data_IF_050103531916
#
_entry.id   IF_050103531916
#
_cell.length_a   1.000
_cell.length_b   1.000
_cell.length_c   1.000
_cell.angle_alpha   90.00
_cell.angle_beta   90.00
_cell.angle_gamma   90.00
#
_symmetry.space_group_name_H-M   'P 1'
#
loop_
_entity.id
_entity.type
_entity.pdbx_description
1 polymer ?
#
# COMPACT_ATOMS: atom_id res chain seq x y z
N UNK A 1 -30.95 0.27 -23.20
CA UNK A 1 -29.98 0.91 -22.10
C UNK A 1 -28.80 0.40 -21.93
N UNK A 2 -27.50 1.54 -22.98
CA UNK A 2 -26.25 1.37 -23.49
C UNK A 2 -25.58 0.78 -21.65
N UNK A 3 -25.11 0.02 -22.02
CA UNK A 3 -24.26 -0.65 -20.74
C UNK A 3 -23.02 0.38 -20.60
N UNK A 4 -22.88 1.38 -19.45
CA UNK A 4 -21.76 1.83 -19.25
C UNK A 4 -21.11 1.49 -18.88
N UNK A 5 -19.88 1.36 -19.78
CA UNK A 5 -18.39 0.54 -19.67
C UNK A 5 -17.65 1.84 -18.56
N UNK A 6 -17.42 1.07 -17.60
CA UNK A 6 -17.00 1.89 -16.55
C UNK A 6 -15.48 2.39 -17.17
N UNK A 7 -14.86 3.67 -17.16
CA UNK A 7 -13.89 4.39 -17.47
C UNK A 7 -12.41 3.39 -16.24
N UNK A 8 -11.60 2.92 -17.33
CA UNK A 8 -10.18 2.83 -16.21
C UNK A 8 -9.69 3.80 -15.75
N UNK A 9 -9.19 3.81 -14.12
CA UNK A 9 -8.74 4.37 -13.51
C UNK A 9 -6.91 4.89 -14.09
N UNK A 10 -6.92 5.76 -14.52
CA UNK A 10 -5.81 6.39 -15.19
C UNK A 10 -4.98 6.23 -14.21
N UNK A 11 -3.72 5.27 -13.83
CA UNK A 11 -2.43 5.30 -13.20
C UNK A 11 -0.97 6.88 -13.93
N UNK A 12 -0.34 7.35 -12.82
CA UNK A 12 0.38 8.04 -13.01
C UNK A 12 1.68 7.01 -13.08
N UNK A 13 2.24 7.25 -14.39
CA UNK A 13 3.78 6.86 -14.79
C UNK A 13 4.57 6.58 -13.73
N UNK A 14 4.52 8.19 -13.06
CA UNK A 14 5.31 8.22 -11.05
C UNK A 14 4.75 7.35 -10.19
N UNK A 15 3.51 6.73 -10.20
CA UNK A 15 3.00 5.93 -9.08
C UNK A 15 3.68 4.72 -8.62
N UNK A 16 3.71 4.63 -7.38
CA UNK A 16 4.73 3.64 -6.47
C UNK A 16 4.35 2.53 -6.75
N UNK A 17 5.00 1.25 -7.34
CA UNK A 17 3.98 -0.39 -6.86
C UNK A 17 4.49 -1.07 -5.93
N UNK A 18 3.00 -1.21 -5.43
CA UNK A 18 3.03 -2.31 -3.89
C UNK A 18 3.38 -3.44 -4.15
N UNK A 19 4.13 -4.06 -3.99
CA UNK A 19 4.45 -5.65 -3.54
C UNK A 19 4.42 -6.08 -2.32
N UNK A 20 3.73 -7.33 -2.01
CA UNK A 20 4.01 -7.79 -0.90
C UNK A 20 5.15 -8.71 -0.17
N UNK A 21 5.63 -7.73 0.81
CA UNK A 21 6.85 -8.57 1.12
C UNK A 21 6.45 -10.15 2.48
N UNK A 22 4.69 -10.05 2.59
CA UNK A 22 5.11 -11.75 3.25
C UNK A 22 3.62 -12.28 2.63
N UNK A 23 3.43 -13.72 2.51
CA UNK A 23 2.54 -14.05 2.56
C UNK A 23 1.42 -14.08 4.01
N UNK A 24 1.42 -13.78 5.02
CA UNK A 24 0.93 -12.85 5.69
C UNK A 24 0.06 -11.79 5.28
N UNK A 25 0.74 -10.73 4.84
CA UNK A 25 0.14 -9.70 4.58
C UNK A 25 -0.70 -9.93 3.39
N UNK A 26 -0.34 -10.30 2.08
CA UNK A 26 -1.19 -10.87 1.14
C UNK A 26 -2.68 -11.64 1.99
N UNK A 27 -2.73 -12.40 2.55
CA UNK A 27 -3.83 -12.62 3.53
C UNK A 27 -4.44 -11.77 4.24
N UNK A 28 -3.71 -10.87 4.69
CA UNK A 28 -4.50 -10.07 5.31
C UNK A 28 -5.09 -8.22 4.43
N UNK A 29 -4.58 -8.41 3.62
CA UNK A 29 -5.00 -7.71 2.38
C UNK A 29 -6.46 -7.72 1.75
N UNK A 30 -6.66 -9.32 1.39
CA UNK A 30 -7.89 -9.75 0.95
C UNK A 30 -8.75 -9.78 1.89
N UNK A 31 -8.39 -10.22 2.88
CA UNK A 31 -9.53 -10.11 4.57
C UNK A 31 -10.19 -8.93 4.57
N UNK A 32 -9.18 -7.37 3.77
CA UNK A 32 -9.33 -6.20 4.42
C UNK A 32 -10.43 -6.00 3.09
N UNK A 33 -9.99 -6.68 1.48
CA UNK A 33 -10.62 -6.15 0.75
C UNK A 33 -12.40 -6.56 0.51
N UNK A 34 -12.58 -7.40 1.39
CA UNK A 34 -13.82 -8.39 1.87
C UNK A 34 -14.65 -7.74 2.52
N UNK A 35 -13.91 -6.93 3.68
CA UNK A 35 -14.75 -6.56 5.18
C UNK A 35 -14.81 -4.83 5.11
N UNK A 36 -13.45 -4.08 4.54
CA UNK A 36 -12.83 -2.93 4.47
C UNK A 36 -12.52 -2.29 2.85
N UNK A 37 -13.28 -2.71 1.51
CA UNK A 37 -13.03 -2.03 0.77
C UNK A 37 -12.69 -0.76 0.18
N UNK A 38 -13.64 0.17 1.16
CA UNK A 38 -13.47 1.68 0.89
C UNK A 38 -11.87 2.20 1.75
N UNK A 39 -11.94 1.90 2.49
CA UNK A 39 -10.58 1.95 3.56
C UNK A 39 -9.56 1.36 2.42
N UNK A 40 -9.46 0.23 1.93
CA UNK A 40 -8.43 -0.21 1.42
C UNK A 40 -7.91 0.42 0.00
N UNK A 41 -9.18 1.05 -0.62
CA UNK A 41 -8.90 1.87 -1.73
C UNK A 41 -8.49 3.43 -1.30
N UNK A 42 -8.21 3.99 -0.48
CA UNK A 42 -8.15 5.18 0.29
C UNK A 42 -6.52 4.74 0.71
N UNK A 43 -6.41 4.04 1.28
CA UNK A 43 -5.02 3.30 1.62
C UNK A 43 -3.51 2.98 0.43
N UNK A 44 -4.26 2.79 -0.23
CA UNK A 44 -3.61 2.23 -1.43
C UNK A 44 -3.97 3.54 -2.50
N UNK A 45 -4.19 4.19 -2.61
CA UNK A 45 -3.67 5.75 -3.01
C UNK A 45 -2.95 6.41 -2.44
N UNK A 46 -2.87 6.38 -1.07
CA UNK A 46 -1.64 7.45 -0.36
C UNK A 46 -0.62 6.34 -0.82
N UNK A 47 -0.46 5.06 -0.37
CA UNK A 47 0.71 4.40 -0.77
C UNK A 47 1.41 4.61 -2.13
N UNK A 48 0.27 4.48 -3.04
CA UNK A 48 0.93 4.90 -4.18
C UNK A 48 1.46 6.51 -4.72
N UNK A 49 0.53 7.79 -4.61
CA UNK A 49 1.10 8.48 -4.95
C UNK A 49 2.21 9.34 -3.92
N UNK A 50 2.31 9.12 -2.35
CA UNK A 50 3.08 9.65 -1.79
C UNK A 50 3.88 9.03 -0.35
N UNK A 51 4.22 7.38 -0.95
CA UNK A 51 4.38 6.58 0.59
C UNK A 51 5.51 7.06 1.32
N UNK A 52 6.32 7.87 1.00
CA UNK A 52 7.68 8.62 1.54
C UNK A 52 6.71 10.01 2.64
N UNK A 53 6.33 10.31 2.14
CA UNK A 53 5.20 11.67 2.91
C UNK A 53 4.98 11.08 4.31
N UNK A 54 5.59 11.07 5.80
CA UNK A 54 5.10 11.15 6.77
C UNK A 54 4.16 11.77 7.21
N UNK A 55 2.56 11.31 6.89
CA UNK A 55 1.62 12.02 7.45
C UNK A 55 0.98 11.52 8.41
N UNK A 56 -0.12 11.52 9.40
CA UNK A 56 -1.01 11.11 10.55
C UNK A 56 -1.15 9.95 10.39
N UNK A 57 -1.22 9.29 8.71
CA UNK A 57 -2.18 7.68 8.18
C UNK A 57 -0.79 7.30 7.60
N UNK A 58 -0.09 7.62 7.06
CA UNK A 58 1.65 7.27 7.16
C UNK A 58 2.95 7.63 8.08
N UNK A 59 2.60 7.24 9.11
CA UNK A 59 3.62 7.72 10.21
C UNK A 59 4.70 6.56 10.25
N UNK A 60 5.87 6.79 10.14
CA UNK A 60 7.04 5.82 10.02
C UNK A 60 6.45 4.55 11.10
N UNK A 61 7.30 3.45 11.41
CA UNK A 61 6.92 2.19 12.56
C UNK A 61 8.10 3.05 13.27
N UNK A 62 7.40 2.46 14.18
CA UNK A 62 8.11 2.72 15.54
C UNK A 62 9.51 2.33 15.61
N UNK A 63 10.45 2.72 16.54
CA UNK A 63 12.21 2.59 15.53
C UNK A 63 12.71 1.44 15.67
N UNK A 64 12.47 0.40 16.33
CA UNK A 64 12.92 -1.37 16.36
C UNK A 64 12.13 -1.87 15.32
N UNK A 65 11.21 -1.75 14.72
CA UNK A 65 10.32 -1.85 13.68
C UNK A 65 10.05 -1.49 12.53
N UNK A 66 11.18 -0.43 11.87
CA UNK A 66 11.30 0.62 10.68
C UNK A 66 12.75 0.00 10.10
N UNK A 67 13.68 -0.75 11.21
CA UNK A 67 14.46 -1.34 9.96
C UNK A 67 14.62 -2.89 10.09
N UNK A 68 14.57 -3.21 8.88
CA UNK A 68 14.96 -4.60 8.65
C UNK A 68 16.36 -4.92 8.42
N UNK A 69 16.49 -5.88 8.52
CA UNK A 69 18.03 -6.83 8.77
C UNK A 69 18.15 -7.47 7.65
N UNK A 70 18.52 -7.12 6.85
CA UNK A 70 19.19 -8.29 5.09
C UNK A 70 20.41 -8.48 4.86
N UNK A 71 20.67 -9.57 4.78
CA UNK A 71 22.29 -10.35 4.58
C UNK A 71 23.21 -9.01 5.46
N UNK A 72 22.39 -8.92 7.26
CA UNK A 72 23.85 -8.27 7.45
C UNK A 72 23.83 -7.20 7.84
N UNK A 73 22.99 -6.35 6.69
CA UNK A 73 22.91 -4.61 6.72
C UNK A 73 21.67 -4.23 6.91
N UNK A 74 21.92 -3.16 7.82
CA UNK A 74 20.18 -2.42 7.98
C UNK A 74 19.61 -1.68 7.46
N UNK A 75 18.36 -2.05 7.02
CA UNK A 75 17.73 -0.77 6.04
C UNK A 75 16.82 -0.12 6.79
N UNK A 76 16.46 0.71 6.50
CA UNK A 76 15.07 1.69 6.75
C UNK A 76 13.92 1.12 5.57
N UNK A 77 12.90 0.41 5.99
CA UNK A 77 11.70 0.19 5.94
C UNK A 77 10.60 1.93 5.07
#
# INVERSE_FOLDING_TARGET
>A
MSREQPVPRPVKKSDYVIYFGSRTAEKAWLDLMATRRSDLVEAWEILTSSPLTADARCSPMRKDLAVVVFEGSAYRR
#
